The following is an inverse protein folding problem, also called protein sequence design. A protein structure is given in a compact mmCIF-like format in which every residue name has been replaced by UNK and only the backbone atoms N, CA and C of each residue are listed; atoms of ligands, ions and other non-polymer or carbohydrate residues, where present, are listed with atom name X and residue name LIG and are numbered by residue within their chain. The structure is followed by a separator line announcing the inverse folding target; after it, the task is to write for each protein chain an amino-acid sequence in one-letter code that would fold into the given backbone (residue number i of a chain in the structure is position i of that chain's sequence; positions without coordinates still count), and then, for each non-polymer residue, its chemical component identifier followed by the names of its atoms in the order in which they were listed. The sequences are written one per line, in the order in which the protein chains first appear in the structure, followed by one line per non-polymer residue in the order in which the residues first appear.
data_IF_730980919505
#
_entry.id   IF_730980919505
#
_cell.length_a   1.000
_cell.length_b   1.000
_cell.length_c   1.000
_cell.angle_alpha   90.00
_cell.angle_beta   90.00
_cell.angle_gamma   90.00
#
_symmetry.space_group_name_H-M   'P 1'
#
loop_
_entity.id
_entity.type
_entity.pdbx_description
1 polymer ?
#
# COMPACT_ATOMS: atom_id res chain seq x y z
N UNK A 1 23.47 -57.99 4.47
CA UNK A 1 24.34 -57.04 3.51
C UNK A 1 23.90 -55.52 3.50
N UNK A 2 24.83 -55.11 3.51
CA UNK A 2 24.44 -53.29 4.05
C UNK A 2 24.65 -52.69 2.47
N UNK A 3 23.42 -52.67 1.86
CA UNK A 3 22.84 -52.12 0.51
C UNK A 3 23.41 -50.44 0.55
N UNK A 4 25.28 -50.03 0.48
CA UNK A 4 25.81 -48.84 0.23
C UNK A 4 24.73 -48.16 -1.16
N UNK A 5 24.67 -47.08 -0.76
CA UNK A 5 24.40 -45.71 -1.78
C UNK A 5 25.21 -45.43 -2.49
N UNK A 6 25.19 -45.71 -4.02
CA UNK A 6 26.28 -45.33 -4.90
C UNK A 6 27.09 -43.98 -5.11
N UNK A 7 27.78 -43.45 -5.32
CA UNK A 7 28.62 -42.16 -5.76
C UNK A 7 27.35 -41.36 -6.82
N UNK A 8 27.08 -42.20 -7.61
CA UNK A 8 26.15 -41.50 -8.74
C UNK A 8 25.00 -41.25 -8.33
N UNK A 9 24.77 -41.68 -7.26
CA UNK A 9 22.76 -41.65 -7.19
C UNK A 9 22.89 -40.38 -5.81
N UNK A 10 24.17 -39.72 -5.33
CA UNK A 10 24.11 -38.80 -4.27
C UNK A 10 24.58 -37.76 -5.19
N UNK A 11 25.23 -37.66 -6.41
CA UNK A 11 25.78 -36.45 -7.19
C UNK A 11 24.24 -36.08 -7.99
N UNK A 12 23.74 -37.26 -8.64
CA UNK A 12 21.81 -36.59 -9.67
C UNK A 12 21.17 -36.15 -8.37
N UNK A 13 21.14 -36.44 -7.06
CA UNK A 13 20.30 -35.76 -6.53
C UNK A 13 20.80 -34.36 -5.84
N UNK A 14 21.99 -34.38 -5.51
CA UNK A 14 22.50 -32.60 -5.49
C UNK A 14 22.33 -31.62 -6.70
N UNK A 15 22.71 -32.69 -8.03
CA UNK A 15 22.26 -31.96 -9.24
C UNK A 15 20.85 -31.23 -9.75
N UNK A 16 19.77 -32.42 -9.18
CA UNK A 16 18.42 -32.27 -9.23
C UNK A 16 17.33 -31.10 -8.17
N UNK A 17 18.14 -31.22 -6.80
CA UNK A 17 18.25 -30.04 -5.87
C UNK A 17 18.12 -28.65 -6.03
N UNK A 18 19.46 -28.72 -7.26
CA UNK A 18 19.84 -27.51 -7.60
C UNK A 18 19.45 -26.99 -8.79
N UNK A 19 18.66 -28.03 -9.47
CA UNK A 19 17.95 -26.82 -10.72
C UNK A 19 16.55 -26.93 -10.01
N UNK A 20 15.81 -27.40 -9.11
CA UNK A 20 13.96 -27.36 -8.43
C UNK A 20 14.72 -25.98 -7.80
N UNK A 21 15.97 -25.82 -7.19
CA UNK A 21 15.74 -24.83 -6.09
C UNK A 21 15.87 -23.39 -6.43
N UNK A 22 16.91 -23.21 -7.77
CA UNK A 22 16.39 -21.65 -8.63
C UNK A 22 15.25 -22.10 -9.42
N UNK A 23 14.34 -22.76 -9.60
CA UNK A 23 12.93 -22.01 -9.99
C UNK A 23 11.97 -21.59 -9.01
N UNK A 24 12.30 -22.02 -7.88
CA UNK A 24 11.64 -21.26 -6.73
C UNK A 24 11.58 -20.02 -6.50
N UNK A 25 13.05 -19.84 -6.39
CA UNK A 25 13.39 -18.35 -6.23
C UNK A 25 13.18 -17.22 -6.98
N UNK A 26 12.72 -17.63 -8.38
CA UNK A 26 11.98 -16.73 -9.04
C UNK A 26 10.70 -16.21 -9.12
N UNK A 27 9.77 -17.13 -9.01
CA UNK A 27 8.46 -17.44 -8.78
C UNK A 27 8.11 -16.43 -6.98
N UNK A 28 9.17 -16.12 -6.08
CA UNK A 28 8.30 -15.99 -4.81
C UNK A 28 8.49 -13.98 -4.30
N UNK A 29 9.33 -13.53 -5.50
CA UNK A 29 9.61 -12.38 -5.59
C UNK A 29 8.34 -11.35 -5.30
N UNK A 30 7.72 -11.76 -7.21
CA UNK A 30 6.50 -11.62 -7.05
C UNK A 30 5.07 -11.54 -6.07
N UNK A 31 5.28 -12.97 -5.74
CA UNK A 31 4.03 -13.01 -4.50
C UNK A 31 4.35 -12.40 -3.22
N UNK A 32 5.42 -11.94 -2.76
CA UNK A 32 5.89 -11.39 -1.73
C UNK A 32 5.15 -9.61 -1.94
N UNK A 33 5.45 -9.44 -3.19
CA UNK A 33 5.35 -8.13 -3.28
C UNK A 33 3.94 -7.36 -3.87
N UNK A 34 3.00 -8.62 -4.08
CA UNK A 34 1.64 -9.15 -4.25
C UNK A 34 0.86 -9.24 -2.73
N UNK A 35 1.15 -9.91 -2.05
CA UNK A 35 1.19 -10.03 -0.43
C UNK A 35 1.03 -8.43 0.14
N UNK A 36 2.57 -7.61 0.16
CA UNK A 36 2.71 -6.56 0.64
C UNK A 36 1.41 -5.62 0.09
N UNK A 37 1.10 -5.56 -1.01
CA UNK A 37 0.41 -4.57 -2.02
C UNK A 37 -1.17 -5.01 -1.16
N UNK A 38 -1.42 -6.00 -0.92
CA UNK A 38 -3.00 -6.47 -0.51
C UNK A 38 -2.93 -6.29 1.03
N UNK A 39 -1.97 -6.32 1.93
CA UNK A 39 -1.40 -5.92 3.18
C UNK A 39 -2.18 -4.08 3.61
N UNK A 40 -0.98 -3.89 2.29
CA UNK A 40 -1.52 -2.30 2.47
C UNK A 40 -3.00 -1.95 2.09
N UNK A 41 -3.31 -2.64 1.21
CA UNK A 41 -4.98 -2.44 0.45
C UNK A 41 -5.90 -2.53 1.75
N UNK A 42 -5.81 -3.27 2.51
CA UNK A 42 -6.97 -3.90 3.35
C UNK A 42 -6.45 -2.74 5.25
N UNK A 43 -5.29 -2.25 5.04
CA UNK A 43 -4.89 -1.13 5.95
C UNK A 43 -5.62 -0.05 5.57
N UNK A 44 -5.40 0.23 4.24
CA UNK A 44 -5.82 1.43 3.67
C UNK A 44 -7.83 1.79 3.35
N UNK A 45 -8.09 0.40 3.75
CA UNK A 45 -9.94 0.38 3.81
C UNK A 45 -10.36 0.75 5.02
N UNK A 46 -9.59 0.23 6.05
CA UNK A 46 -9.52 0.56 7.68
C UNK A 46 -9.47 2.16 7.71
N UNK A 47 -8.78 2.89 7.16
CA UNK A 47 -8.09 3.92 7.25
C UNK A 47 -9.57 5.02 6.70
N UNK A 48 -10.11 4.43 5.48
CA UNK A 48 -11.36 5.12 4.59
C UNK A 48 -12.23 5.40 5.41
N UNK A 49 -12.71 3.87 6.34
CA UNK A 49 -14.08 3.78 7.05
C UNK A 49 -13.57 4.60 8.49
N UNK A 50 -12.73 4.62 8.78
CA UNK A 50 -12.35 5.77 10.31
C UNK A 50 -12.68 7.14 9.84
N UNK A 51 -11.59 7.72 8.46
CA UNK A 51 -11.76 8.63 7.50
C UNK A 51 -13.06 9.63 7.33
N UNK A 52 -13.92 8.22 6.98
CA UNK A 52 -15.21 8.36 6.52
C UNK A 52 -16.51 8.75 7.88
N UNK A 53 -15.87 8.30 9.09
CA UNK A 53 -16.75 8.07 10.04
C UNK A 53 -16.79 9.34 10.68
N UNK A 54 -15.49 9.93 10.64
CA UNK A 54 -15.16 11.24 10.97
C UNK A 54 -15.51 12.59 10.30
N UNK A 55 -15.64 12.24 8.82
CA UNK A 55 -16.24 13.35 8.17
C UNK A 55 -17.66 13.35 8.33
N UNK A 56 -18.52 12.75 8.52
CA UNK A 56 -19.88 12.07 8.92
C UNK A 56 -20.28 12.41 10.16
N UNK A 57 -19.86 12.82 11.05
CA UNK A 57 -19.78 13.10 12.57
C UNK A 57 -19.13 14.71 12.58
N UNK A 58 -19.21 15.12 11.31
CA UNK A 58 -18.30 16.65 11.30
C UNK A 58 -17.45 17.01 11.72
N UNK A 59 -16.40 16.05 11.84
CA UNK A 59 -15.01 15.84 12.36
C UNK A 59 -13.85 16.23 11.19
N UNK A 60 -12.47 16.59 12.08
CA UNK A 60 -11.27 17.50 11.14
C UNK A 60 -10.76 15.93 10.47
N UNK A 61 -10.66 15.13 9.32
CA UNK A 61 -9.50 14.71 9.41
C UNK A 61 -8.15 15.16 9.68
N UNK A 62 -7.16 14.35 10.17
CA UNK A 62 -6.08 14.94 10.77
C UNK A 62 -4.74 14.64 9.64
N UNK A 63 -4.16 15.20 9.37
CA UNK A 63 -2.59 14.87 8.46
C UNK A 63 -1.70 13.84 9.52
N UNK A 64 -1.62 12.12 8.27
CA UNK A 64 -0.87 11.61 9.01
C UNK A 64 0.44 11.77 8.86
N UNK A 65 1.33 11.95 9.94
CA UNK A 65 2.62 12.03 10.13
C UNK A 65 3.47 11.32 8.95
N UNK A 66 4.80 12.27 9.05
CA UNK A 66 5.66 11.52 8.02
C UNK A 66 6.56 10.38 8.84
N UNK A 67 6.32 9.39 7.89
CA UNK A 67 7.43 7.81 8.32
C UNK A 67 6.55 7.36 9.27
N UNK A 68 5.95 5.82 8.85
CA UNK A 68 6.05 4.91 9.56
C UNK A 68 5.69 4.09 10.60
N UNK A 69 5.29 5.46 11.53
CA UNK A 69 5.06 5.22 12.62
C UNK A 69 3.12 5.97 12.81
N UNK A 70 2.55 4.98 13.53
CA UNK A 70 1.08 4.83 13.88
C UNK A 70 1.33 5.93 15.10
N UNK A 71 0.41 6.90 15.00
CA UNK A 71 0.58 8.40 16.10
C UNK A 71 -0.42 9.54 16.26
N UNK A 72 -0.61 10.12 14.80
CA UNK A 72 -1.86 10.95 14.56
C UNK A 72 -3.37 10.20 14.27
N UNK A 73 -3.84 10.81 15.32
CA UNK A 73 -5.53 10.80 14.94
C UNK A 73 -5.84 10.41 13.46
N UNK A 74 -6.67 10.12 13.10
CA UNK A 74 -6.80 9.94 11.57
C UNK A 74 -8.72 10.75 11.88
N UNK A 75 -8.93 11.31 12.63
CA UNK A 75 -9.63 12.26 13.33
C UNK A 75 -9.59 13.09 14.49
N UNK A 76 -9.18 14.61 14.32
CA UNK A 76 -8.47 15.73 14.96
C UNK A 76 -9.34 15.42 16.32
N UNK A 77 -8.67 15.23 17.54
CA UNK A 77 -9.30 15.04 18.97
C UNK A 77 -9.75 13.40 19.18
N UNK A 78 -9.51 12.51 18.28
CA UNK A 78 -10.07 11.36 18.04
C UNK A 78 -8.88 10.51 18.73
N UNK A 79 -9.32 9.07 19.21
CA UNK A 79 -8.74 8.22 19.49
C UNK A 79 -8.14 7.01 18.14
N UNK A 80 -8.79 6.84 17.43
CA UNK A 80 -8.18 6.24 16.13
C UNK A 80 -7.17 6.46 15.51
N UNK A 81 -6.18 6.03 15.25
CA UNK A 81 -4.78 6.07 14.65
C UNK A 81 -5.00 5.70 13.23
N UNK A 82 -3.88 6.30 12.62
CA UNK A 82 -3.13 5.60 11.49
C UNK A 82 -2.63 4.13 11.98
N UNK A 83 -2.87 2.90 11.05
CA UNK A 83 -2.44 1.76 11.45
C UNK A 83 -0.77 2.22 10.64
N UNK A 84 -0.46 1.17 11.13
CA UNK A 84 1.51 1.38 10.59
C UNK A 84 1.39 0.09 9.06
N UNK A 85 2.15 1.26 8.22
CA UNK A 85 2.05 0.63 6.79
C UNK A 85 3.69 -0.14 6.94
N UNK A 86 4.02 0.24 7.71
CA UNK A 86 5.76 -0.18 7.80
C UNK A 86 5.87 -1.81 6.92
N UNK A 87 5.24 -2.49 7.44
CA UNK A 87 5.10 -4.07 7.25
C UNK A 87 4.88 -4.45 6.02
N UNK A 88 3.77 -3.83 5.10
CA UNK A 88 3.81 -3.75 4.08
C UNK A 88 4.35 -2.85 2.84
N UNK A 89 5.64 -1.93 4.03
CA UNK A 89 6.79 -1.56 2.61
C UNK A 89 6.28 0.27 2.31
N UNK A 90 4.51 0.63 2.55
CA UNK A 90 4.18 1.72 2.18
C UNK A 90 4.43 2.96 3.45
N UNK A 91 4.27 3.67 3.01
CA UNK A 91 4.52 5.49 3.96
C UNK A 91 3.56 6.13 3.77
N UNK A 92 2.41 6.64 4.68
CA UNK A 92 1.33 7.45 4.39
C UNK A 92 1.57 9.15 3.77
N UNK A 93 1.10 9.44 2.58
CA UNK A 93 1.36 10.87 2.91
C UNK A 93 1.08 11.99 3.35
N UNK A 94 1.56 12.39 4.24
CA UNK A 94 1.37 13.64 5.44
C UNK A 94 2.79 14.97 4.79
N UNK A 95 2.46 15.93 5.68
CA UNK A 95 2.71 16.99 5.75
C UNK A 95 4.11 17.16 5.39
N UNK A 96 4.53 17.62 4.20
CA UNK A 96 6.52 18.48 3.45
C UNK A 96 6.85 17.06 2.85
N UNK A 97 5.57 16.52 2.65
CA UNK A 97 6.01 15.25 0.91
C UNK A 97 5.65 15.92 -0.08
N UNK A 98 6.67 16.62 -1.45
CA UNK A 98 6.21 16.85 -2.70
C UNK A 98 6.01 15.71 -3.48
N UNK A 99 4.51 15.91 -4.35
CA UNK A 99 4.17 15.25 -4.95
C UNK A 99 3.58 12.93 -4.19
N UNK A 100 3.11 13.26 -3.16
CA UNK A 100 2.79 11.53 -2.89
C UNK A 100 1.36 12.00 -2.85
N UNK A 101 0.51 13.08 -3.09
CA UNK A 101 -0.93 13.37 -2.99
C UNK A 101 -1.38 12.84 -1.87
N UNK A 102 -2.49 14.13 -1.00
CA UNK A 102 -3.24 13.75 -0.25
C UNK A 102 -4.26 15.12 -0.30
N UNK A 103 -5.49 15.06 0.10
CA UNK A 103 -6.43 16.57 0.44
C UNK A 103 -7.24 15.92 1.66
N UNK A 104 -7.39 16.61 2.60
CA UNK A 104 -8.30 17.07 3.82
C UNK A 104 -8.46 18.04 3.90
N UNK A 105 -9.73 17.95 3.42
CA UNK A 105 -11.10 19.33 4.01
C UNK A 105 -11.46 18.93 5.58
N UNK A 106 -12.03 20.08 6.23
CA UNK A 106 -12.34 20.25 7.04
C UNK A 106 -13.77 19.72 7.51
N UNK A 107 -14.11 19.71 6.32
CA UNK A 107 -15.96 19.79 5.96
C UNK A 107 -15.74 19.23 5.01
N UNK A 108 -15.75 17.89 4.13
CA UNK A 108 -16.47 17.79 2.27
C UNK A 108 -15.28 16.33 1.76
N UNK A 109 -14.95 15.82 1.04
CA UNK A 109 -14.44 14.95 -0.37
C UNK A 109 -13.26 14.69 0.80
N UNK A 110 -12.41 13.38 0.78
CA UNK A 110 -11.11 13.90 1.12
C UNK A 110 -10.40 12.39 0.13
N UNK A 111 -9.17 12.94 -0.15
CA UNK A 111 -8.36 11.56 -0.24
C UNK A 111 -6.75 11.25 0.62
N UNK A 112 -6.73 10.14 0.92
CA UNK A 112 -5.60 10.12 2.27
C UNK A 112 -4.81 9.34 1.11
N UNK A 113 -3.76 8.68 0.87
CA UNK A 113 -2.70 7.86 0.08
C UNK A 113 -2.01 7.74 0.82
N UNK A 114 -1.30 6.22 0.63
CA UNK A 114 0.38 5.74 0.59
C UNK A 114 0.92 5.43 -0.50
N UNK A 115 2.47 5.55 -0.45
CA UNK A 115 2.81 5.27 -1.69
C UNK A 115 4.58 4.35 -1.14
N UNK A 116 4.90 3.57 -1.89
CA UNK A 116 6.27 3.07 -1.80
C UNK A 116 7.20 3.62 -3.03
N UNK A 117 7.92 3.21 -3.50
CA UNK A 117 9.29 3.41 -4.27
C UNK A 117 8.58 3.06 -5.65
N UNK A 118 7.29 2.47 -5.73
CA UNK A 118 7.21 0.87 -7.20
C UNK A 118 5.65 1.29 -7.25
N UNK A 119 4.60 1.86 -5.97
CA UNK A 119 3.23 1.77 -5.89
C UNK A 119 2.88 2.82 -5.24
N UNK A 120 1.80 3.01 -5.50
CA UNK A 120 1.09 4.29 -4.71
C UNK A 120 -1.03 3.26 -4.46
N UNK A 121 -1.65 3.56 -3.07
CA UNK A 121 -2.43 3.50 -2.74
C UNK A 121 -3.28 4.85 -2.49
N UNK A 122 -4.45 4.92 -2.96
CA UNK A 122 -5.25 6.37 -2.72
C UNK A 122 -6.48 5.66 -2.37
N UNK A 123 -7.10 6.29 -1.27
CA UNK A 123 -8.52 6.29 -0.58
C UNK A 123 -9.49 7.49 -0.97
N UNK A 124 -10.20 8.03 -1.22
CA UNK A 124 -10.95 8.92 -1.27
C UNK A 124 -13.11 8.84 -0.78
N UNK A 125 -13.33 10.19 0.01
CA UNK A 125 -14.74 9.98 0.20
C UNK A 125 -15.71 10.04 -0.61
N UNK A 126 -15.38 11.39 -1.83
CA UNK A 126 -16.00 11.50 -2.87
C UNK A 126 -15.41 12.59 -4.27
N UNK A 127 -16.36 12.57 -5.14
CA UNK A 127 -15.22 12.92 -5.78
C UNK A 127 -14.35 13.81 -6.15
N UNK A 128 -13.23 13.25 -5.74
CA UNK A 128 -11.67 13.91 -5.56
C UNK A 128 -11.29 13.72 -6.94
N UNK A 129 -10.90 15.03 -7.80
CA UNK A 129 -10.05 14.55 -9.29
C UNK A 129 -8.80 14.41 -8.66
N UNK A 130 -8.31 13.25 -8.77
CA UNK A 130 -7.13 12.57 -8.34
C UNK A 130 -6.18 12.42 -10.06
N UNK A 131 -6.11 13.83 -10.97
CA UNK A 131 -5.76 13.80 -12.16
C UNK A 131 -4.85 15.23 -12.17
N UNK A 132 -5.88 16.41 -10.92
CA UNK A 132 -6.06 17.60 -11.51
C UNK A 132 -4.38 18.45 -10.75
N UNK A 133 -3.14 17.65 -11.36
CA UNK A 133 -1.48 18.29 -10.57
C UNK A 133 -1.42 17.67 -9.44
N UNK A 134 -1.56 17.08 -9.06
CA UNK A 134 -0.91 16.27 -7.76
C UNK A 134 0.13 15.15 -8.05
N UNK A 135 0.67 14.88 -9.41
CA UNK A 135 0.75 13.48 -10.39
C UNK A 135 2.22 14.16 -10.65
N UNK A 136 2.52 15.30 -10.57
CA UNK A 136 3.89 15.19 -11.33
C UNK A 136 4.84 14.85 -10.50
N UNK A 137 5.55 13.73 -10.96
CA UNK A 137 6.65 13.23 -9.89
C UNK A 137 6.95 11.63 -10.44
N UNK A 138 6.23 10.21 -10.56
CA UNK A 138 6.50 8.98 -10.64
C UNK A 138 5.57 8.40 -12.15
N UNK A 139 5.76 8.75 -13.14
CA UNK A 139 5.24 7.98 -14.50
C UNK A 139 5.56 6.89 -14.37
N UNK A 140 5.97 6.16 -13.38
CA UNK A 140 5.68 4.08 -13.84
C UNK A 140 5.01 3.64 -12.70
N UNK A 141 4.40 4.10 -11.87
CA UNK A 141 3.92 3.40 -10.50
C UNK A 141 2.22 3.50 -10.97
N UNK A 142 1.36 2.05 -11.33
CA UNK A 142 0.19 1.55 -11.84
C UNK A 142 -0.14 2.34 -10.38
N UNK A 143 -0.98 3.62 -10.66
CA UNK A 143 -1.86 3.85 -9.55
C UNK A 143 -3.00 2.55 -9.24
N UNK A 144 -2.93 2.11 -7.92
CA UNK A 144 -3.18 0.71 -7.29
C UNK A 144 -4.61 2.45 -7.15
N UNK A 145 -6.10 2.32 -7.93
CA UNK A 145 -6.68 2.94 -8.20
C UNK A 145 -7.79 2.35 -6.90
N UNK A 146 -8.57 3.05 -5.73
CA UNK A 146 -9.22 2.27 -4.73
C UNK A 146 -10.56 2.93 -5.34
N UNK A 147 -11.06 3.05 -6.24
CA UNK A 147 -12.31 3.32 -6.59
C UNK A 147 -13.10 2.31 -7.32
N UNK A 148 -13.30 1.51 -6.90
CA UNK A 148 -14.40 0.38 -7.49
C UNK A 148 -15.95 1.17 -7.86
N UNK A 149 -16.81 1.93 -6.77
CA UNK A 149 -17.51 2.71 -7.32
C UNK A 149 -17.63 3.80 -6.10
N UNK A 150 -18.47 5.31 -6.54
CA UNK A 150 -17.95 6.30 -5.49
C UNK A 150 -17.27 6.79 -4.96
N UNK A 151 -16.41 7.81 -5.55
CA UNK A 151 -15.52 8.77 -4.92
C UNK A 151 -14.52 9.42 -5.33
N UNK A 152 -13.66 8.42 -6.01
CA UNK A 152 -12.89 8.79 -7.02
C UNK A 152 -12.62 9.18 -8.26
N UNK A 153 -12.56 10.61 -8.73
CA UNK A 153 -12.92 10.79 -10.32
C UNK A 153 -11.64 10.88 -10.46
N UNK A 154 -10.74 9.89 -11.94
CA UNK A 154 -10.14 10.04 -12.52
C UNK A 154 -10.76 10.95 -13.89
N UNK A 155 -9.95 11.92 -13.80
CA UNK A 155 -10.40 13.14 -14.86
C UNK A 155 -9.02 13.35 -15.64
N UNK A 156 -9.41 12.38 -17.16
CA UNK A 156 -8.54 12.55 -18.20
C UNK A 156 -7.61 10.98 -18.60
N UNK A 157 -7.39 11.20 -20.31
CA UNK A 157 -6.79 10.27 -20.34
C UNK A 157 -5.04 9.99 -20.27
#
# INVERSE_FOLDING_TARGET
MKKGFTLIELLIVIAIIGILSGAVLVNTGSARNKAKSAKAYTTMQSVFKAASACVISGGKISEPGFSANPGSSICEGGVEKYPDLTDAGMKYCGSGIPNCGGWMPVSGPFAISAWDSVSKIIVCGSDVNVDAGWFVGYHGAGVLDFTGKDGCVKIGF
#
